data_IF_718658252148
#
_entry.id   IF_718658252148
#
_cell.length_a   1.000
_cell.length_b   1.000
_cell.length_c   1.000
_cell.angle_alpha   90.00
_cell.angle_beta   90.00
_cell.angle_gamma   90.00
#
_symmetry.space_group_name_H-M   'P 1'
#
loop_
_entity.id
_entity.type
_entity.pdbx_description
1 polymer ?
#
# COMPACT_ATOMS: atom_id res chain seq x y z
N UNK A 1 21.10 -10.34 -0.05
CA UNK A 1 19.88 -10.40 0.89
C UNK A 1 20.84 -8.28 0.96
N UNK A 2 19.64 -7.16 0.31
CA UNK A 2 20.34 -5.82 0.72
C UNK A 2 19.73 -5.03 1.87
N UNK A 3 18.84 -5.86 2.61
CA UNK A 3 18.01 -4.97 3.46
C UNK A 3 17.09 -6.48 4.47
N UNK A 4 17.27 -5.79 6.21
CA UNK A 4 16.95 -6.93 6.92
C UNK A 4 16.26 -5.78 8.08
N UNK A 5 14.74 -5.97 8.16
CA UNK A 5 14.24 -5.63 9.17
C UNK A 5 13.82 -6.44 10.08
N UNK A 6 14.22 -5.97 11.88
CA UNK A 6 14.52 -7.19 12.94
C UNK A 6 13.50 -5.91 13.70
N UNK A 7 12.15 -6.71 14.03
CA UNK A 7 11.43 -6.09 15.36
C UNK A 7 11.87 -7.03 16.57
N UNK A 8 11.81 -6.06 17.65
CA UNK A 8 12.13 -6.52 18.76
C UNK A 8 10.85 -6.32 19.30
N UNK A 9 10.15 -7.69 19.99
CA UNK A 9 9.17 -7.33 20.42
C UNK A 9 9.45 -8.30 22.20
N UNK A 10 7.86 -8.25 23.31
CA UNK A 10 7.72 -8.80 24.55
C UNK A 10 8.71 -8.32 25.40
N UNK A 11 9.12 -7.14 25.42
CA UNK A 11 10.19 -6.56 26.55
C UNK A 11 8.94 -6.00 27.66
N UNK A 12 9.68 -6.17 28.88
CA UNK A 12 8.79 -5.37 29.84
C UNK A 12 9.08 -4.25 30.53
N UNK A 13 8.11 -3.64 30.85
CA UNK A 13 8.34 -2.70 31.62
C UNK A 13 9.38 -1.86 32.66
N UNK A 14 9.75 -3.36 33.68
CA UNK A 14 10.82 -3.18 34.60
C UNK A 14 11.73 -3.81 33.92
N UNK A 15 12.58 -3.21 34.94
CA UNK A 15 14.49 -3.25 34.71
C UNK A 15 14.81 -4.84 35.18
N UNK A 16 14.17 -5.16 35.74
CA UNK A 16 14.29 -7.05 36.67
C UNK A 16 14.36 -7.92 35.33
N UNK A 17 15.48 -8.45 34.93
CA UNK A 17 15.53 -9.12 33.99
C UNK A 17 16.23 -8.46 32.44
N UNK A 18 16.74 -7.49 32.34
CA UNK A 18 17.01 -6.84 31.41
C UNK A 18 16.06 -6.45 30.23
N UNK A 19 14.77 -5.75 30.80
CA UNK A 19 13.31 -5.72 29.85
C UNK A 19 13.44 -7.29 29.33
N UNK A 20 13.60 -8.28 30.15
CA UNK A 20 13.30 -9.48 29.47
C UNK A 20 13.80 -9.89 27.97
N UNK A 21 15.17 -9.01 27.50
CA UNK A 21 15.79 -9.11 26.49
C UNK A 21 16.44 -10.77 26.10
N UNK A 22 15.75 -11.77 25.04
CA UNK A 22 16.18 -13.03 24.88
C UNK A 22 17.38 -12.97 24.78
N UNK A 23 18.49 -13.88 25.80
CA UNK A 23 19.85 -14.23 26.13
C UNK A 23 20.49 -14.59 24.92
N UNK A 24 21.47 -13.25 23.72
CA UNK A 24 21.82 -13.46 22.79
C UNK A 24 21.40 -12.42 21.57
N UNK A 25 20.13 -12.02 21.68
CA UNK A 25 19.43 -10.98 20.47
C UNK A 25 19.92 -9.76 20.50
N UNK A 26 20.87 -9.34 21.26
CA UNK A 26 21.38 -8.37 21.03
C UNK A 26 22.91 -8.61 20.18
N UNK A 27 23.83 -9.93 20.59
CA UNK A 27 24.60 -9.93 19.71
C UNK A 27 24.00 -10.89 18.74
N UNK A 28 23.04 -11.37 18.32
CA UNK A 28 22.39 -11.83 17.01
C UNK A 28 22.36 -10.50 15.80
N UNK A 29 21.38 -9.46 16.54
CA UNK A 29 22.05 -8.28 15.46
C UNK A 29 22.74 -7.74 15.19
N UNK A 30 23.21 -7.60 16.57
CA UNK A 30 25.41 -6.84 16.01
C UNK A 30 25.58 -7.62 14.79
N UNK A 31 25.71 -9.46 14.79
CA UNK A 31 26.61 -9.98 13.96
C UNK A 31 25.51 -9.56 12.68
N UNK A 32 24.43 -9.74 12.40
CA UNK A 32 23.49 -9.03 11.48
C UNK A 32 23.80 -7.86 10.78
N UNK A 33 24.17 -6.83 11.55
CA UNK A 33 24.42 -5.90 11.17
C UNK A 33 25.61 -5.73 10.75
N UNK A 34 26.80 -6.31 10.85
CA UNK A 34 27.97 -6.96 10.06
C UNK A 34 27.53 -7.45 8.67
N UNK A 35 26.79 -8.33 8.46
CA UNK A 35 26.59 -8.85 7.52
C UNK A 35 25.52 -7.91 6.13
N UNK A 36 24.66 -7.26 6.57
CA UNK A 36 23.75 -6.70 5.87
C UNK A 36 23.50 -5.51 6.35
N UNK A 37 22.50 -4.48 5.48
CA UNK A 37 21.74 -3.46 6.05
C UNK A 37 20.77 -4.00 7.33
N UNK A 38 21.02 -3.22 8.45
CA UNK A 38 19.41 -3.56 9.27
C UNK A 38 18.77 -2.36 9.57
N UNK A 39 17.59 -2.89 9.72
CA UNK A 39 16.56 -1.64 10.66
C UNK A 39 16.06 -2.23 11.83
N UNK A 40 16.35 -1.83 13.11
CA UNK A 40 16.11 -2.54 14.32
C UNK A 40 14.60 -1.72 14.26
N UNK A 41 13.55 -2.38 14.96
CA UNK A 41 12.10 -1.64 15.49
C UNK A 41 12.21 -2.46 16.65
N UNK A 42 12.09 -1.20 17.91
CA UNK A 42 12.12 -1.97 19.61
C UNK A 42 10.52 -1.45 19.92
N UNK A 43 9.64 -2.91 19.93
CA UNK A 43 8.39 -2.54 20.49
C UNK A 43 8.61 -2.64 21.98
N UNK A 44 9.01 -1.86 22.72
CA UNK A 44 9.07 -1.86 24.31
C UNK A 44 9.45 -0.75 24.54
N UNK A 45 9.97 -0.61 26.12
CA UNK A 45 11.04 0.16 26.76
C UNK A 45 11.77 1.07 25.90
N UNK A 46 11.60 2.06 25.67
CA UNK A 46 13.19 2.38 25.14
C UNK A 46 14.50 2.54 25.94
N UNK A 47 14.62 2.21 27.25
CA UNK A 47 16.03 2.19 27.83
C UNK A 47 16.44 0.72 27.19
N UNK A 48 15.59 -0.12 26.29
CA UNK A 48 16.40 -1.14 25.98
C UNK A 48 16.99 -1.31 24.82
N UNK A 49 17.48 -0.33 24.19
CA UNK A 49 18.36 0.69 23.23
C UNK A 49 20.05 0.60 23.44
N UNK A 50 20.26 0.49 24.67
CA UNK A 50 20.97 0.58 25.62
C UNK A 50 22.11 -0.70 24.75
N UNK A 51 21.12 -2.07 24.55
CA UNK A 51 21.76 -2.97 24.86
C UNK A 51 21.72 -3.05 22.83
N UNK A 52 21.26 -2.51 21.89
CA UNK A 52 21.27 -2.25 20.65
C UNK A 52 22.41 -1.11 20.02
N UNK A 53 23.86 -0.56 19.99
CA UNK A 53 24.37 -0.26 19.96
C UNK A 53 24.96 0.24 18.51
N UNK A 54 24.58 -1.11 17.92
CA UNK A 54 25.67 -1.33 16.09
C UNK A 54 24.52 -1.12 15.07
N UNK A 55 23.46 -1.07 15.38
CA UNK A 55 22.16 -1.04 14.19
C UNK A 55 22.27 0.35 13.67
N UNK A 56 22.80 1.09 12.70
CA UNK A 56 22.64 2.48 12.02
C UNK A 56 21.38 3.24 12.41
N UNK A 57 20.02 2.19 12.15
CA UNK A 57 19.02 2.45 11.45
C UNK A 57 18.28 1.95 12.77
N UNK A 58 17.57 3.13 13.60
CA UNK A 58 16.77 2.08 14.96
C UNK A 58 15.61 2.82 14.88
N UNK A 59 14.02 2.26 14.88
CA UNK A 59 13.03 2.90 14.95
C UNK A 59 12.53 2.70 16.67
N UNK A 60 12.20 3.29 17.61
CA UNK A 60 10.84 3.43 18.87
C UNK A 60 10.21 3.30 18.89
N UNK A 61 9.16 2.06 18.67
CA UNK A 61 8.10 1.98 18.65
C UNK A 61 6.84 1.85 19.89
N UNK A 62 8.04 2.33 21.17
CA UNK A 62 7.24 1.60 22.25
C UNK A 62 6.00 0.75 22.36
N UNK A 63 4.97 0.32 22.21
CA UNK A 63 3.71 -0.46 22.64
C UNK A 63 4.33 -1.68 21.68
N UNK A 64 4.17 -2.83 22.72
CA UNK A 64 4.15 -4.39 22.10
C UNK A 64 2.61 -4.58 21.60
N UNK A 65 1.95 -3.64 21.04
CA UNK A 65 0.24 -3.93 20.18
C UNK A 65 0.49 -4.10 18.77
N UNK A 66 -0.94 -5.02 18.39
CA UNK A 66 -1.08 -5.23 17.23
C UNK A 66 -0.70 -4.01 15.82
N UNK A 67 -1.37 -2.68 17.12
CA UNK A 67 -1.22 -1.97 15.93
C UNK A 67 -0.27 -0.93 15.94
N UNK A 68 0.58 -0.76 16.77
CA UNK A 68 2.11 -0.24 16.96
C UNK A 68 2.83 -0.76 16.14
N UNK A 69 2.71 -2.28 16.14
CA UNK A 69 3.65 -3.35 15.08
C UNK A 69 3.63 -2.96 13.76
N UNK A 70 1.82 -2.72 13.48
CA UNK A 70 1.73 -2.27 12.26
C UNK A 70 2.04 -0.32 11.78
N UNK A 71 1.88 -0.06 12.79
CA UNK A 71 2.53 1.70 12.26
C UNK A 71 3.90 1.52 12.67
N UNK A 72 4.39 0.84 12.90
CA UNK A 72 6.29 1.16 13.13
C UNK A 72 6.24 0.21 11.78
N UNK A 73 6.11 -0.77 10.75
CA UNK A 73 6.13 -1.14 9.49
C UNK A 73 5.44 -0.40 8.74
N UNK A 74 4.78 0.77 8.69
CA UNK A 74 3.95 1.28 7.84
C UNK A 74 4.78 2.18 8.15
N UNK A 75 5.34 3.02 8.70
CA UNK A 75 6.74 4.04 8.93
C UNK A 75 7.85 3.64 8.37
N UNK A 76 8.20 2.26 8.31
CA UNK A 76 9.65 1.94 8.07
C UNK A 76 9.33 1.75 6.27
N UNK A 77 8.33 1.19 5.75
CA UNK A 77 7.79 1.58 4.77
C UNK A 77 7.94 3.13 3.79
N UNK A 78 7.58 4.13 4.48
CA UNK A 78 7.48 5.14 4.14
C UNK A 78 6.04 5.99 3.94
N UNK A 79 4.95 4.74 5.00
CA UNK A 79 3.37 4.70 4.90
C UNK A 79 3.33 6.55 5.42
N UNK A 80 3.83 6.69 6.40
CA UNK A 80 3.68 7.29 7.60
C UNK A 80 4.95 7.70 7.86
N UNK A 81 4.16 9.35 8.30
CA UNK A 81 5.35 10.63 8.38
C UNK A 81 6.19 10.20 10.38
N UNK A 82 7.70 10.13 10.05
CA UNK A 82 8.18 10.04 11.61
C UNK A 82 8.34 11.35 12.37
N UNK A 83 7.82 11.79 13.51
CA UNK A 83 7.94 13.18 13.88
C UNK A 83 8.41 12.73 15.34
N UNK A 84 8.49 11.83 16.08
CA UNK A 84 8.71 11.21 17.08
C UNK A 84 10.03 11.68 18.03
N UNK A 85 10.13 12.40 19.11
CA UNK A 85 11.02 12.50 19.68
C UNK A 85 11.60 11.78 20.99
N UNK A 86 12.15 10.88 21.35
CA UNK A 86 12.69 10.52 22.36
C UNK A 86 12.62 11.25 24.18
N UNK A 87 11.06 10.88 24.65
CA UNK A 87 11.48 11.90 26.02
C UNK A 87 12.04 11.14 27.41
N UNK A 88 12.86 10.26 26.84
CA UNK A 88 13.95 9.37 27.83
C UNK A 88 15.34 9.70 27.50
N UNK A 89 16.41 10.37 28.06
CA UNK A 89 17.60 9.62 27.55
C UNK A 89 17.78 8.16 27.54
N UNK A 90 18.14 7.52 26.45
CA UNK A 90 18.22 5.96 26.01
C UNK A 90 19.55 5.47 25.50
N UNK A 91 20.54 5.46 26.05
CA UNK A 91 22.05 6.06 25.74
C UNK A 91 22.15 4.74 24.82
N UNK A 92 23.04 5.19 23.19
CA UNK A 92 23.58 6.15 23.26
C UNK A 92 22.57 7.33 22.83
N UNK A 93 21.37 7.41 22.65
CA UNK A 93 20.41 8.40 22.42
C UNK A 93 20.44 9.54 23.70
N UNK A 94 20.85 10.59 23.07
CA UNK A 94 19.99 12.06 24.85
C UNK A 94 18.89 12.34 24.47
N UNK A 95 17.90 12.82 25.37
CA UNK A 95 16.66 13.51 24.84
C UNK A 95 16.76 14.65 24.38
N UNK A 96 15.45 14.40 23.78
CA UNK A 96 15.08 14.47 22.42
C UNK A 96 15.94 14.74 20.99
N UNK A 97 16.11 13.03 21.13
CA UNK A 97 17.02 12.44 20.00
C UNK A 97 15.68 12.44 19.41
N UNK A 98 15.59 12.29 17.95
CA UNK A 98 14.70 12.22 17.08
C UNK A 98 14.96 12.48 15.34
N UNK A 99 14.43 11.51 14.99
CA UNK A 99 14.81 12.40 13.13
C UNK A 99 13.34 12.56 12.71
N UNK A 100 13.37 13.73 12.14
CA UNK A 100 12.47 14.71 11.51
C UNK A 100 12.00 13.84 10.21
N UNK A 101 11.07 12.86 9.78
CA UNK A 101 10.99 12.43 8.05
C UNK A 101 9.21 13.02 7.77
N UNK A 102 9.21 13.52 7.49
CA UNK A 102 7.59 14.26 6.96
C UNK A 102 7.13 13.56 5.69
N UNK A 103 8.25 13.64 4.34
CA UNK A 103 7.50 12.78 3.28
C UNK A 103 6.93 11.40 3.54
N UNK A 104 5.89 11.32 3.30
CA UNK A 104 5.43 10.13 2.76
C UNK A 104 5.53 9.84 1.20
N UNK A 105 5.66 8.70 1.13
CA UNK A 105 6.10 7.89 -0.13
C UNK A 105 4.98 6.88 -0.81
N UNK A 106 4.13 6.09 0.40
CA UNK A 106 3.65 5.10 -0.01
C UNK A 106 2.53 5.32 0.56
N UNK A 107 1.22 4.32 0.51
CA UNK A 107 0.00 4.32 0.68
C UNK A 107 -0.09 3.90 2.06
N UNK A 108 -0.98 4.41 3.09
CA UNK A 108 -0.66 3.43 4.85
C UNK A 108 -2.16 3.08 4.46
N UNK A 109 -2.65 2.57 5.93
CA UNK A 109 -3.41 1.63 6.41
C UNK A 109 -3.63 2.69 8.04
N UNK A 110 -5.32 2.61 8.25
CA UNK A 110 -5.16 3.37 9.52
C UNK A 110 -6.77 3.32 9.80
N UNK A 111 -7.05 4.50 10.79
CA UNK A 111 -8.50 4.28 11.10
C UNK A 111 -9.23 5.79 10.33
N UNK A 112 -10.79 5.29 9.78
CA UNK A 112 -11.56 6.46 9.13
C UNK A 112 -11.30 7.81 9.83
N UNK A 113 -11.32 7.97 11.19
CA UNK A 113 -11.32 8.98 12.04
C UNK A 113 -9.99 9.83 11.85
N UNK A 114 -8.99 9.23 10.70
CA UNK A 114 -7.73 9.63 11.25
C UNK A 114 -7.61 10.32 9.65
N UNK A 115 -8.56 10.43 9.27
CA UNK A 115 -8.72 11.32 7.81
C UNK A 115 -9.96 12.06 8.14
N UNK A 116 -10.73 11.94 9.06
CA UNK A 116 -11.68 13.06 9.26
C UNK A 116 -13.00 12.02 8.65
N UNK A 117 -13.02 11.03 8.18
CA UNK A 117 -14.10 9.94 7.83
C UNK A 117 -14.83 9.80 9.01
N UNK A 118 -16.17 9.36 9.12
CA UNK A 118 -17.08 8.60 10.06
C UNK A 118 -17.02 6.87 10.09
N UNK A 119 -16.55 6.33 10.94
CA UNK A 119 -16.56 4.80 10.99
C UNK A 119 -17.90 4.27 10.93
N UNK A 120 -18.91 5.28 11.46
CA UNK A 120 -20.03 4.70 11.57
C UNK A 120 -21.02 4.71 9.99
N UNK A 121 -20.48 5.94 9.56
CA UNK A 121 -20.94 6.04 8.08
C UNK A 121 -20.33 5.27 6.73
N UNK A 122 -18.84 4.16 7.41
CA UNK A 122 -18.69 3.24 6.67
C UNK A 122 -19.03 2.09 7.06
N UNK A 123 -19.57 1.41 8.26
CA UNK A 123 -20.43 0.32 8.54
C UNK A 123 -21.20 0.42 7.53
N UNK A 124 -22.00 1.64 6.98
CA UNK A 124 -22.94 1.20 6.12
C UNK A 124 -22.86 0.90 4.42
N UNK A 125 -21.61 0.65 4.09
CA UNK A 125 -21.00 -0.27 3.43
C UNK A 125 -20.80 -1.70 3.58
N UNK A 126 -20.80 -2.42 4.70
CA UNK A 126 -20.79 -3.94 4.99
C UNK A 126 -22.43 -3.92 4.79
N UNK A 127 -23.65 -3.28 4.96
CA UNK A 127 -24.76 -3.13 4.57
C UNK A 127 -25.27 -3.41 3.63
N UNK A 128 -25.29 -2.31 2.74
CA UNK A 128 -25.26 -2.22 1.18
C UNK A 128 -24.51 -3.34 0.49
N UNK A 129 -23.40 -3.74 1.07
CA UNK A 129 -22.48 -5.37 0.64
C UNK A 129 -23.04 -6.50 0.41
N UNK A 130 -23.74 -6.35 1.67
CA UNK A 130 -24.52 -7.59 2.19
C UNK A 130 -25.81 -7.71 1.13
N UNK A 131 -26.51 -6.49 1.18
CA UNK A 131 -27.31 -6.58 0.38
C UNK A 131 -27.83 -6.81 -0.89
N UNK A 132 -26.18 -6.50 -1.61
CA UNK A 132 -25.79 -6.87 -3.11
C UNK A 132 -25.96 -8.18 -3.26
N UNK A 133 -25.25 -8.89 -2.56
CA UNK A 133 -25.05 -10.43 -1.92
C UNK A 133 -26.61 -10.81 -1.91
N UNK A 134 -27.64 -10.94 -1.06
CA UNK A 134 -28.24 -11.32 -0.82
C UNK A 134 -29.58 -10.82 -1.84
N UNK A 135 -29.40 -9.70 -2.71
CA UNK A 135 -30.17 -9.60 -3.86
C UNK A 135 -29.76 -10.58 -5.19
N UNK A 136 -28.50 -11.13 -4.82
CA UNK A 136 -27.94 -11.77 -5.59
C UNK A 136 -27.63 -10.79 -7.55
N UNK A 137 -27.35 -9.87 -7.15
CA UNK A 137 -26.56 -8.76 -8.03
C UNK A 137 -25.25 -9.15 -7.79
N UNK A 138 -24.53 -9.79 -7.33
CA UNK A 138 -23.12 -9.57 -7.38
C UNK A 138 -22.69 -11.19 -6.04
N UNK A 139 -22.26 -12.09 -6.51
CA UNK A 139 -21.95 -13.34 -6.17
C UNK A 139 -20.59 -12.85 -4.78
N UNK A 140 -19.86 -12.03 -5.24
CA UNK A 140 -18.98 -11.35 -4.10
C UNK A 140 -18.28 -10.25 -4.55
N UNK A 141 -17.57 -9.46 -3.71
CA UNK A 141 -16.89 -7.94 -3.84
C UNK A 141 -15.47 -7.88 -3.16
N UNK A 142 -15.11 -6.49 -3.37
CA UNK A 142 -14.02 -6.04 -2.54
C UNK A 142 -14.75 -4.86 -2.63
N UNK A 143 -14.23 -4.31 -0.91
CA UNK A 143 -14.71 -2.97 -0.90
C UNK A 143 -13.34 -2.08 0.00
N UNK A 144 -12.90 -1.12 -1.25
CA UNK A 144 -11.73 -0.43 -0.58
C UNK A 144 -12.09 0.91 -0.65
N UNK A 145 -11.63 1.79 0.43
CA UNK A 145 -11.76 3.42 0.65
C UNK A 145 -10.59 3.88 0.85
N UNK A 146 -9.83 4.58 0.32
CA UNK A 146 -8.96 5.70 0.37
C UNK A 146 -9.11 7.03 0.39
N UNK A 147 -8.41 7.82 1.28
CA UNK A 147 -8.14 9.17 1.48
C UNK A 147 -7.14 9.60 1.87
N UNK A 148 -6.72 10.76 1.32
CA UNK A 148 -5.55 11.58 1.77
C UNK A 148 -3.86 10.47 1.86
N UNK A 149 -4.22 9.17 0.59
CA UNK A 149 -3.38 8.50 1.04
C UNK A 149 -3.19 7.21 1.78
N UNK A 150 -4.51 7.16 2.74
CA UNK A 150 -4.52 6.15 3.71
C UNK A 150 -5.93 5.41 3.42
N UNK A 151 -5.97 4.04 3.57
CA UNK A 151 -6.77 3.29 3.09
C UNK A 151 -6.97 3.07 5.08
N UNK A 152 -8.59 3.44 4.90
CA UNK A 152 -9.55 3.50 6.09
C UNK A 152 -10.29 2.19 6.17
N UNK A 153 -10.54 1.58 4.92
CA UNK A 153 -11.81 0.63 5.02
C UNK A 153 -11.20 -0.13 3.84
N UNK A 154 -11.40 -1.82 3.72
CA UNK A 154 -10.96 -2.42 3.14
C UNK A 154 -11.48 -4.19 3.58
N UNK A 155 -12.68 -4.45 3.37
CA UNK A 155 -13.16 -5.81 3.31
C UNK A 155 -13.70 -6.46 2.08
N UNK A 156 -13.65 -7.51 2.60
CA UNK A 156 -13.81 -8.72 1.25
C UNK A 156 -15.39 -9.63 1.72
N UNK A 157 -16.40 -9.09 0.94
CA UNK A 157 -17.84 -10.22 0.93
C UNK A 157 -17.99 -11.01 -0.06
N UNK A 158 -18.55 -11.99 0.75
CA UNK A 158 -19.34 -13.23 -0.57
C UNK A 158 -18.33 -13.85 -0.66
N UNK A 159 -18.18 -14.87 -2.45
CA UNK A 159 -17.75 -15.82 -2.44
C UNK A 159 -17.59 -15.75 -3.84
N UNK A 160 -16.68 -16.32 -4.89
CA UNK A 160 -16.73 -16.32 -6.23
C UNK A 160 -17.55 -16.43 -7.60
N UNK A 161 -18.23 -17.33 -6.85
CA UNK A 161 -19.84 -17.65 -7.51
C UNK A 161 -21.02 -18.08 -6.41
N UNK A 162 -22.02 -18.23 -6.92
CA UNK A 162 -23.04 -18.19 -6.15
C UNK A 162 -23.75 -20.03 -5.51
N UNK A 163 -22.76 -20.68 -6.17
CA UNK A 163 -22.45 -22.03 -5.68
C UNK A 163 -21.80 -21.91 -3.85
N UNK A 164 -22.54 -22.72 -3.31
CA UNK A 164 -22.38 -23.09 -1.67
C UNK A 164 -20.69 -23.80 -1.85
N UNK A 165 -20.39 -24.46 -2.43
CA UNK A 165 -19.05 -24.45 -2.84
C UNK A 165 -17.97 -23.70 -3.26
N UNK A 166 -18.20 -22.49 -3.24
CA UNK A 166 -17.53 -21.59 -3.85
C UNK A 166 -16.53 -21.43 -2.93
N UNK A 167 -15.16 -20.61 -3.42
CA UNK A 167 -14.33 -19.83 -2.42
C UNK A 167 -15.01 -18.04 -1.63
N UNK A 168 -14.71 -18.18 -0.56
CA UNK A 168 -15.03 -17.14 0.22
C UNK A 168 -14.00 -15.66 -0.99
N UNK A 169 -14.41 -14.96 -1.26
CA UNK A 169 -13.55 -13.72 -1.38
C UNK A 169 -12.53 -12.95 -0.48
N UNK A 170 -11.75 -13.11 -0.62
CA UNK A 170 -10.51 -12.64 0.02
C UNK A 170 -9.40 -11.45 -0.54
N UNK A 171 -8.26 -10.69 0.50
CA UNK A 171 -7.06 -10.03 0.00
C UNK A 171 -6.47 -10.14 -1.04
N UNK A 172 -6.23 -11.79 -1.46
CA UNK A 172 -5.61 -11.95 -2.67
C UNK A 172 -6.40 -12.77 -4.20
N UNK A 173 -7.66 -12.06 -3.84
CA UNK A 173 -8.59 -12.36 -4.99
C UNK A 173 -8.11 -11.78 -6.36
N UNK A 174 -8.03 -12.06 -7.36
CA UNK A 174 -7.80 -11.81 -8.90
C UNK A 174 -9.47 -11.48 -9.07
N UNK A 175 -9.29 -10.28 -9.89
CA UNK A 175 -10.25 -9.99 -10.64
C UNK A 175 -10.01 -9.11 -11.85
N UNK A 176 -10.77 -9.68 -13.05
CA UNK A 176 -10.45 -9.04 -14.16
C UNK A 176 -10.88 -7.43 -14.14
N UNK A 177 -10.00 -6.68 -14.82
CA UNK A 177 -9.90 -5.67 -14.93
C UNK A 177 -11.23 -4.52 -16.08
N UNK A 178 -11.14 -5.82 -16.61
CA UNK A 178 -12.25 -5.62 -17.90
C UNK A 178 -12.12 -3.86 -18.48
N UNK A 179 -13.19 -3.45 -18.57
CA UNK A 179 -12.99 -1.89 -19.23
C UNK A 179 -12.30 -0.47 -17.96
N UNK A 180 -11.77 -1.11 -16.98
CA UNK A 180 -10.66 -0.08 -16.13
C UNK A 180 -9.26 -0.39 -17.31
N UNK A 181 -8.86 -1.39 -18.11
CA UNK A 181 -7.51 -1.76 -19.00
C UNK A 181 -7.27 -0.95 -20.02
N UNK A 182 -8.68 -0.39 -20.17
CA UNK A 182 -8.49 1.03 -21.02
C UNK A 182 -7.66 2.47 -20.77
N UNK A 183 -7.89 2.44 -19.82
CA UNK A 183 -7.41 3.58 -18.45
C UNK A 183 -5.76 3.11 -18.01
N UNK A 184 -6.01 1.96 -17.53
CA UNK A 184 -4.65 1.69 -16.87
C UNK A 184 -3.66 1.34 -17.71
N UNK A 185 -3.97 0.58 -19.01
CA UNK A 185 -3.14 0.13 -19.33
C UNK A 185 -2.67 0.54 -20.92
N UNK A 186 -4.19 0.93 -21.81
CA UNK A 186 -3.95 1.53 -22.81
C UNK A 186 -3.29 2.94 -23.19
N UNK A 187 -4.18 3.70 -22.19
CA UNK A 187 -3.67 5.25 -22.09
C UNK A 187 -2.26 5.70 -21.46
N UNK A 188 -2.01 4.64 -20.80
CA UNK A 188 -0.90 4.59 -20.20
C UNK A 188 0.16 4.51 -21.20
N UNK A 189 -0.04 3.39 -22.01
CA UNK A 189 0.51 2.99 -23.07
C UNK A 189 1.08 3.82 -24.13
N UNK A 190 0.08 4.74 -25.13
CA UNK A 190 -0.27 5.38 -25.35
C UNK A 190 0.83 7.24 -24.89
N UNK A 191 0.46 7.50 -23.51
CA UNK A 191 1.05 8.23 -23.44
C UNK A 191 2.57 7.99 -22.78
N UNK A 192 3.37 7.13 -22.90
CA UNK A 192 4.57 6.55 -23.17
C UNK A 192 4.95 6.77 -24.33
N UNK A 193 4.21 6.31 -25.46
CA UNK A 193 4.62 6.47 -27.03
C UNK A 193 4.71 7.86 -27.07
N UNK A 194 3.98 8.68 -26.78
CA UNK A 194 3.40 10.02 -26.53
C UNK A 194 4.93 10.97 -26.67
N UNK A 195 5.28 10.26 -25.50
CA UNK A 195 6.40 11.10 -24.83
C UNK A 195 7.59 10.46 -25.12
N UNK A 196 7.77 9.37 -25.69
CA UNK A 196 9.22 8.58 -26.72
C UNK A 196 8.96 9.43 -28.06
N UNK A 197 8.37 10.36 -28.73
CA UNK A 197 7.78 10.90 -29.89
C UNK A 197 7.96 9.75 -30.92
N UNK A 198 7.52 8.26 -30.45
CA UNK A 198 6.77 7.58 -31.18
C UNK A 198 5.67 7.46 -32.00
N UNK A 199 4.48 8.18 -31.38
CA UNK A 199 2.98 8.22 -31.63
C UNK A 199 2.75 9.75 -31.33
N UNK A 200 1.94 10.33 -32.33
CA UNK A 200 1.58 11.61 -31.76
C UNK A 200 0.22 11.21 -32.01
N UNK A 201 -0.75 12.36 -31.15
CA UNK A 201 -2.14 12.27 -30.97
C UNK A 201 -2.50 12.56 -31.64
N UNK A 202 -2.22 13.68 -32.30
CA UNK A 202 -2.42 14.62 -33.01
C UNK A 202 -3.03 14.00 -34.39
N UNK A 203 -2.50 12.72 -34.73
CA UNK A 203 -2.16 12.89 -36.16
C UNK A 203 -3.49 11.32 -36.30
N UNK A 204 -3.39 10.88 -37.70
CA UNK A 204 -4.45 10.24 -37.70
C UNK A 204 -4.44 9.01 -37.91
N UNK A 205 -5.24 8.05 -37.26
CA UNK A 205 -5.13 6.38 -37.27
C UNK A 205 -3.97 5.80 -38.47
N UNK A 206 -5.06 6.40 -39.12
CA UNK A 206 -4.15 5.57 -40.65
C UNK A 206 -3.15 5.90 -41.06
N UNK A 207 -2.08 6.74 -40.42
CA UNK A 207 -0.71 7.17 -40.12
C UNK A 207 0.11 6.34 -39.50
N UNK A 208 -0.40 5.19 -38.36
CA UNK A 208 0.32 4.25 -37.55
C UNK A 208 -0.34 2.86 -38.71
N UNK A 209 -1.69 2.78 -38.52
CA UNK A 209 -2.38 1.36 -39.20
C UNK A 209 -2.62 1.23 -40.28
N UNK A 210 -1.82 1.17 -41.11
CA UNK A 210 -2.14 0.71 -42.61
C UNK A 210 -3.12 -0.17 -42.47
N UNK A 211 -3.84 -1.34 -42.24
CA UNK A 211 -5.29 -1.63 -42.77
C UNK A 211 -6.09 -0.38 -42.77
N UNK A 212 -5.99 0.53 -41.72
CA UNK A 212 -7.11 1.31 -41.52
C UNK A 212 -7.23 2.35 -42.62
N UNK A 213 -6.35 2.74 -43.66
CA UNK A 213 -6.25 2.99 -45.12
C UNK A 213 -6.98 2.57 -45.69
N UNK A 214 -8.47 3.02 -46.81
CA UNK A 214 -9.27 3.42 -47.31
C UNK A 214 -10.68 3.29 -46.49
N UNK A 215 -10.79 3.09 -45.12
CA UNK A 215 -12.29 2.85 -44.20
C UNK A 215 -12.06 4.01 -43.33
N UNK A 216 -13.15 4.41 -43.63
CA UNK A 216 -14.01 5.48 -42.15
C UNK A 216 -13.34 5.83 -41.19
N UNK A 217 -12.44 4.77 -40.93
CA UNK A 217 -11.73 5.43 -39.62
C UNK A 217 -10.36 6.21 -39.85
N UNK A 218 -9.97 5.89 -41.15
CA UNK A 218 -8.52 6.39 -41.09
C UNK A 218 -8.24 7.63 -41.30
N UNK A 219 -8.84 8.56 -41.02
CA UNK A 219 -8.80 10.08 -40.47
C UNK A 219 -9.61 10.44 -39.45
N UNK A 220 -9.72 9.17 -38.25
CA UNK A 220 -9.74 9.72 -37.35
C UNK A 220 -8.41 10.02 -36.08
N UNK A 221 -9.11 11.24 -35.98
CA UNK A 221 -7.74 11.41 -34.84
C UNK A 221 -7.58 10.41 -33.98
N UNK A 222 -6.28 10.34 -33.31
CA UNK A 222 -6.08 9.32 -31.85
C UNK A 222 -6.73 9.73 -30.53
N UNK A 223 -6.57 11.39 -30.57
CA UNK A 223 -6.76 12.08 -29.11
C UNK A 223 -8.19 11.85 -29.59
N UNK A 224 -9.31 11.61 -30.39
CA UNK A 224 -10.40 11.69 -30.61
C UNK A 224 -11.05 10.52 -30.06
N UNK A 225 -10.09 9.45 -29.75
CA UNK A 225 -10.96 7.97 -29.38
C UNK A 225 -10.51 7.97 -27.77
N UNK A 226 -9.38 9.01 -27.49
CA UNK A 226 -8.84 9.15 -26.13
C UNK A 226 -9.84 9.91 -25.06
N UNK A 227 -10.53 11.29 -25.42
CA UNK A 227 -10.97 12.58 -25.38
C UNK A 227 -12.61 12.43 -25.74
N UNK A 228 -13.21 12.53 -24.08
CA UNK A 228 -14.37 13.13 -23.67
C UNK A 228 -15.62 13.04 -25.05
N UNK A 229 -15.67 11.58 -25.54
CA UNK A 229 -16.77 10.90 -26.31
C UNK A 229 -16.90 9.77 -25.42
N UNK A 230 -16.80 9.41 -24.82
CA UNK A 230 -16.74 7.90 -23.89
C UNK A 230 -16.84 6.36 -24.95
N UNK A 231 -16.41 6.69 -26.30
CA UNK A 231 -15.86 5.76 -27.31
C UNK A 231 -14.45 5.39 -27.12
N UNK A 232 -14.13 4.48 -26.05
CA UNK A 232 -13.34 3.83 -26.33
C UNK A 232 -14.13 2.61 -27.18
N UNK A 233 -13.49 2.63 -28.41
CA UNK A 233 -13.57 1.87 -29.61
C UNK A 233 -12.85 0.74 -28.99
N UNK A 234 -13.97 -0.40 -28.94
CA UNK A 234 -13.51 -1.33 -28.36
C UNK A 234 -12.62 -2.19 -29.12
N UNK A 235 -11.19 -2.80 -29.10
CA UNK A 235 -10.66 -3.54 -30.05
C UNK A 235 -11.39 -4.26 -30.69
N UNK A 236 -12.95 -4.98 -29.54
CA UNK A 236 -13.85 -5.71 -30.36
C UNK A 236 -14.47 -5.32 -31.90
N UNK A 237 -14.09 -3.94 -31.74
CA UNK A 237 -14.57 -3.44 -33.26
C UNK A 237 -13.41 -3.99 -33.60
N UNK A 238 -12.55 -3.86 -34.14
CA UNK A 238 -11.26 -4.38 -35.17
C UNK A 238 -10.94 -5.42 -35.29
N UNK A 239 -11.77 -6.48 -34.51
CA UNK A 239 -11.64 -7.76 -34.98
C UNK A 239 -13.26 -8.24 -35.58
#
# INVERSE_FOLDING_TARGET
MDLVIVGVTALNNSNKDNFKLAKGAAEFVAKLSDLTKVILIVYGNPYSLSNFIKPNSVLCAYNDDALSQSLGIQAVFGGLPILGKLPVTALPYPFESGINITTTTRISFGEPESVGMDSETLNRLDELANDLIKKQASPGCELLVMKDGKVVYSKQFGKYTYSNKSQAVNESTLYDLASVTKVAATTMGIMKLYENRKLDVYKYLGTYLPELRGSNKEFMAIQGCHGSSGRFISLDTFL
#
